data_IF_311981555728
#
_entry.id   IF_311981555728
#
_cell.length_a   1.000
_cell.length_b   1.000
_cell.length_c   1.000
_cell.angle_alpha   90.00
_cell.angle_beta   90.00
_cell.angle_gamma   90.00
#
_symmetry.space_group_name_H-M   'P 1'
#
loop_
_entity.id
_entity.type
_entity.pdbx_description
1 polymer ?
#
# COMPACT_ATOMS: atom_id res chain seq x y z
N UNK A 1 24.14 4.39 -30.22
CA UNK A 1 23.76 5.74 -30.09
C UNK A 1 22.66 6.12 -30.70
N UNK A 2 21.88 5.32 -32.15
CA UNK A 2 20.95 5.44 -32.65
C UNK A 2 19.69 5.10 -31.64
N UNK A 3 19.77 4.17 -30.28
CA UNK A 3 18.90 3.93 -29.39
C UNK A 3 18.34 4.77 -28.43
N UNK A 4 19.65 5.42 -28.01
CA UNK A 4 19.65 6.32 -26.79
C UNK A 4 18.95 7.78 -27.78
N UNK A 5 19.28 7.89 -28.89
CA UNK A 5 18.51 9.36 -29.42
C UNK A 5 16.81 9.12 -29.78
N UNK A 6 16.56 7.39 -29.81
CA UNK A 6 15.35 7.59 -30.28
C UNK A 6 14.57 7.33 -28.80
N UNK A 7 15.05 7.06 -27.41
CA UNK A 7 14.49 7.36 -26.17
C UNK A 7 14.38 8.57 -25.74
N UNK A 8 15.44 9.59 -25.82
CA UNK A 8 15.35 11.16 -25.91
C UNK A 8 14.30 11.79 -26.33
N UNK A 9 14.23 11.26 -27.98
CA UNK A 9 13.21 12.17 -28.71
C UNK A 9 11.71 11.49 -28.36
N UNK A 10 11.78 10.57 -27.83
CA UNK A 10 10.37 9.59 -27.10
C UNK A 10 9.86 10.57 -25.88
N UNK A 11 11.06 10.82 -24.88
CA UNK A 11 10.79 11.51 -24.02
C UNK A 11 10.42 13.36 -24.23
N UNK A 12 10.86 13.36 -25.06
CA UNK A 12 10.47 15.21 -25.29
C UNK A 12 9.34 15.35 -26.41
N UNK A 13 8.67 14.22 -26.38
CA UNK A 13 7.15 14.43 -27.07
C UNK A 13 5.88 14.21 -26.09
N UNK A 14 6.26 13.70 -25.16
CA UNK A 14 5.10 13.02 -24.13
C UNK A 14 4.77 14.45 -23.19
N UNK A 15 4.34 15.08 -23.28
CA UNK A 15 3.41 16.11 -21.96
C UNK A 15 3.70 15.49 -20.64
N UNK A 16 4.16 16.17 -19.62
CA UNK A 16 3.68 15.15 -18.42
C UNK A 16 2.83 15.48 -17.97
N UNK A 17 2.06 14.43 -17.94
CA UNK A 17 0.24 14.07 -17.22
C UNK A 17 0.11 13.73 -15.75
N UNK A 18 -0.90 14.27 -15.62
CA UNK A 18 -1.32 13.42 -14.23
C UNK A 18 -1.61 11.77 -14.47
N UNK A 19 -1.17 11.11 -13.22
CA UNK A 19 -1.73 9.74 -13.41
C UNK A 19 -2.85 9.33 -13.06
N UNK A 20 -3.99 10.60 -12.31
CA UNK A 20 -5.18 10.52 -12.11
C UNK A 20 -6.41 11.15 -12.95
N UNK A 21 -6.04 12.21 -13.19
CA UNK A 21 -6.74 13.20 -14.33
C UNK A 21 -6.68 12.88 -15.30
N UNK A 22 -5.29 12.74 -16.20
CA UNK A 22 -4.18 12.97 -17.51
C UNK A 22 -4.02 14.46 -17.63
N UNK A 23 -4.61 15.23 -17.03
CA UNK A 23 -4.47 16.85 -17.38
C UNK A 23 -3.27 16.95 -17.80
N UNK A 24 -2.76 17.84 -18.52
CA UNK A 24 -1.30 18.45 -18.52
C UNK A 24 -0.50 18.42 -16.86
N UNK A 25 0.31 18.05 -16.62
CA UNK A 25 0.94 18.66 -15.27
C UNK A 25 2.40 19.03 -15.61
N UNK A 26 2.78 20.13 -14.60
CA UNK A 26 4.28 20.44 -14.60
C UNK A 26 5.21 19.32 -13.81
N UNK A 27 4.29 18.37 -13.44
CA UNK A 27 5.59 17.54 -12.24
C UNK A 27 5.21 16.58 -13.34
N UNK A 28 5.88 15.13 -13.79
CA UNK A 28 5.57 14.06 -14.21
C UNK A 28 5.36 12.83 -13.28
N UNK A 29 4.77 12.43 -13.66
CA UNK A 29 4.32 11.30 -12.53
C UNK A 29 3.40 11.71 -11.50
N UNK A 30 3.70 12.63 -10.69
CA UNK A 30 2.83 12.80 -10.06
C UNK A 30 1.14 13.38 -10.09
N UNK A 31 0.16 12.96 -9.00
CA UNK A 31 -0.90 14.11 -8.72
C UNK A 31 -0.80 15.57 -9.08
N UNK A 32 -1.60 16.16 -10.02
CA UNK A 32 -1.73 17.51 -10.02
C UNK A 32 -2.25 17.85 -8.75
N UNK A 33 -2.20 19.31 -8.78
CA UNK A 33 -2.55 19.96 -7.50
C UNK A 33 -3.89 20.03 -7.57
N UNK A 34 -5.06 19.92 -8.54
CA UNK A 34 -6.38 19.92 -8.77
C UNK A 34 -6.93 18.03 -7.93
N UNK A 35 -6.14 17.42 -8.61
CA UNK A 35 -6.27 16.08 -7.94
C UNK A 35 -6.03 15.48 -6.57
N UNK A 36 -4.86 16.48 -6.00
CA UNK A 36 -4.60 16.40 -4.54
C UNK A 36 -5.78 17.28 -3.95
N UNK A 37 -5.96 18.33 -4.35
CA UNK A 37 -6.82 19.09 -3.79
C UNK A 37 -8.38 18.14 -3.49
N UNK A 38 -8.65 17.72 -4.64
CA UNK A 38 -9.78 16.56 -4.49
C UNK A 38 -10.10 15.99 -4.11
N UNK A 39 -8.83 15.35 -3.65
CA UNK A 39 -8.56 13.94 -2.77
C UNK A 39 -8.08 13.94 -1.89
N UNK A 40 -8.15 15.41 -0.94
CA UNK A 40 -7.86 15.77 0.17
C UNK A 40 -6.61 15.23 0.44
N UNK A 41 -5.53 14.93 -0.50
CA UNK A 41 -4.46 14.52 0.25
C UNK A 41 -3.27 15.87 0.49
N UNK A 42 -2.75 15.87 2.08
CA UNK A 42 -1.91 16.80 2.43
C UNK A 42 -0.59 16.91 1.75
N UNK A 43 -0.34 17.75 2.08
CA UNK A 43 1.16 17.81 1.32
C UNK A 43 2.18 17.09 1.84
N UNK A 44 2.22 16.80 3.51
CA UNK A 44 2.97 16.06 4.29
C UNK A 44 2.57 14.49 4.30
N UNK A 45 1.23 14.39 3.97
CA UNK A 45 0.76 13.32 4.28
C UNK A 45 -0.47 12.88 5.92
N UNK A 46 -0.65 12.13 5.72
CA UNK A 46 -1.18 11.75 7.11
C UNK A 46 0.02 10.90 7.69
N UNK A 47 -0.23 10.75 9.35
CA UNK A 47 0.53 9.89 10.23
C UNK A 47 -0.10 9.46 11.63
N UNK A 48 0.64 8.63 12.37
CA UNK A 48 0.17 8.56 13.09
C UNK A 48 0.70 7.36 13.98
N UNK A 49 0.44 6.27 15.63
CA UNK A 49 1.53 6.21 16.06
C UNK A 49 0.29 4.33 16.61
N UNK A 50 -0.94 4.58 16.24
CA UNK A 50 -1.46 3.91 17.15
C UNK A 50 -2.79 3.44 15.68
N UNK A 51 -3.15 1.90 15.49
CA UNK A 51 -2.56 0.84 16.23
C UNK A 51 -1.20 0.56 16.25
N UNK A 52 -0.64 1.32 15.25
CA UNK A 52 0.74 1.00 14.94
C UNK A 52 1.35 2.15 14.55
N UNK A 53 2.94 2.43 14.40
CA UNK A 53 3.50 3.26 13.91
C UNK A 53 2.69 3.37 12.02
N UNK A 54 2.40 4.66 11.47
CA UNK A 54 1.38 4.32 9.79
C UNK A 54 1.90 5.74 9.17
N UNK A 55 1.37 5.52 7.68
CA UNK A 55 1.77 7.21 7.11
C UNK A 55 0.92 6.16 6.07
N UNK A 56 0.12 7.42 5.30
CA UNK A 56 -1.06 7.21 4.71
C UNK A 56 -0.89 8.29 3.78
N UNK A 57 -1.55 8.58 3.08
CA UNK A 57 -1.68 9.95 1.55
C UNK A 57 -2.39 10.78 2.12
N UNK A 58 -3.69 10.49 2.47
CA UNK A 58 -4.58 11.50 2.72
C UNK A 58 -5.96 9.66 3.48
N UNK A 59 -6.90 10.69 3.65
CA UNK A 59 -8.24 10.34 4.14
C UNK A 59 -8.79 9.41 3.56
N UNK A 60 -9.93 8.33 4.46
CA UNK A 60 -10.21 7.01 2.99
C UNK A 60 -11.70 8.08 3.22
N UNK A 61 -11.99 9.03 2.42
CA UNK A 61 -12.93 9.55 2.18
C UNK A 61 -13.44 10.07 0.66
N UNK A 62 -14.73 10.82 0.53
CA UNK A 62 -14.41 11.43 -0.80
C UNK A 62 -14.33 10.98 -2.08
N UNK A 63 -13.47 11.98 -2.65
CA UNK A 63 -13.10 11.70 -4.16
C UNK A 63 -11.94 10.36 -4.11
N UNK A 64 -11.21 10.87 -2.95
CA UNK A 64 -10.11 9.98 -2.74
C UNK A 64 -10.59 8.46 -3.05
N UNK A 65 -11.39 8.16 -1.75
CA UNK A 65 -12.32 6.61 -1.17
C UNK A 65 -12.59 6.32 -2.59
N UNK A 66 -13.69 7.12 -3.66
CA UNK A 66 -14.28 6.68 -4.85
C UNK A 66 -12.91 6.11 -5.44
N UNK A 67 -11.53 7.03 -6.09
CA UNK A 67 -9.92 6.37 -6.79
C UNK A 67 -9.86 5.30 -6.12
N UNK A 68 -9.63 5.16 -5.25
CA UNK A 68 -9.36 3.32 -4.20
C UNK A 68 -9.98 2.62 -4.41
N UNK A 69 -11.52 2.45 -4.78
CA UNK A 69 -12.47 1.41 -4.84
C UNK A 69 -12.10 1.09 -6.82
N UNK A 70 -12.07 2.42 -7.69
CA UNK A 70 -11.55 2.00 -8.63
C UNK A 70 -10.01 1.67 -9.07
N UNK A 71 -9.53 1.68 -7.87
CA UNK A 71 -8.20 1.22 -8.61
C UNK A 71 -8.55 -0.80 -8.23
N UNK A 72 -9.15 -1.07 -7.13
CA UNK A 72 -9.17 -2.43 -6.88
C UNK A 72 -9.82 -2.96 -8.27
N UNK A 73 -10.73 -2.73 -8.97
CA UNK A 73 -11.48 -3.13 -9.23
C UNK A 73 -11.98 -2.78 -10.87
N UNK A 74 -10.92 -1.62 -11.11
CA UNK A 74 -10.49 -0.93 -12.88
C UNK A 74 -9.11 -1.64 -13.35
N UNK A 75 -8.82 -2.30 -14.40
CA UNK A 75 -7.37 -2.19 -15.05
C UNK A 75 -6.98 -0.92 -15.27
N UNK A 76 -7.90 -0.30 -15.73
CA UNK A 76 -7.10 0.97 -16.63
C UNK A 76 -6.85 2.15 -15.13
N UNK A 77 -7.68 1.72 -14.16
CA UNK A 77 -7.19 2.97 -13.18
C UNK A 77 -6.22 2.52 -12.65
N UNK A 78 -5.25 1.39 -12.89
CA UNK A 78 -3.83 0.83 -12.02
C UNK A 78 -2.95 2.08 -11.99
N UNK A 79 -2.84 2.48 -13.77
CA UNK A 79 -1.62 3.25 -13.60
C UNK A 79 -1.85 4.59 -13.08
N UNK A 80 -2.73 5.05 -12.11
CA UNK A 80 -2.25 5.92 -11.41
C UNK A 80 -1.27 5.46 -10.00
N UNK A 81 -1.73 4.16 -9.76
CA UNK A 81 -0.83 3.28 -8.21
C UNK A 81 0.51 3.94 -8.70
N UNK A 82 1.64 4.08 -9.40
CA UNK A 82 3.04 4.54 -9.78
C UNK A 82 2.90 5.85 -9.06
N UNK A 83 2.23 6.90 -9.60
CA UNK A 83 2.05 8.12 -9.29
C UNK A 83 1.92 8.58 -7.61
N UNK A 84 0.59 7.66 -6.88
CA UNK A 84 0.17 7.98 -5.74
C UNK A 84 1.68 6.77 -5.36
N UNK A 85 2.25 5.88 -5.43
CA UNK A 85 3.38 5.53 -4.32
C UNK A 85 4.57 6.30 -4.49
N UNK A 86 4.57 7.02 -5.87
CA UNK A 86 6.10 8.39 -6.06
C UNK A 86 5.54 9.17 -4.61
N UNK A 87 4.25 9.80 -4.46
CA UNK A 87 4.25 10.99 -3.90
C UNK A 87 4.02 10.35 -2.24
N UNK A 88 3.63 9.01 -2.01
CA UNK A 88 4.13 8.60 -0.77
C UNK A 88 5.41 8.87 -0.06
N UNK A 89 6.03 8.01 -1.16
CA UNK A 89 7.57 7.70 -0.84
C UNK A 89 8.64 8.89 -0.70
N UNK A 90 8.10 10.00 -1.42
CA UNK A 90 8.45 11.40 -1.34
C UNK A 90 8.22 12.22 0.05
N UNK A 91 6.64 11.35 0.65
CA UNK A 91 6.73 12.13 2.06
C UNK A 91 6.77 11.49 3.13
N UNK A 92 7.13 10.32 3.14
CA UNK A 92 7.71 9.44 3.77
C UNK A 92 9.06 9.43 3.85
N UNK A 93 9.46 9.58 3.07
CA UNK A 93 11.43 9.40 3.10
C UNK A 93 11.94 8.46 4.01
N UNK A 94 11.71 6.72 3.66
CA UNK A 94 12.54 6.19 4.75
C UNK A 94 13.42 5.94 4.56
N UNK A 95 14.08 5.56 5.32
CA UNK A 95 15.39 5.02 6.18
C UNK A 95 16.33 4.18 4.37
N UNK A 96 17.16 4.07 4.03
CA UNK A 96 18.22 3.59 2.77
C UNK A 96 17.98 2.04 2.78
N UNK A 97 17.91 1.07 4.43
CA UNK A 97 17.87 -0.05 4.59
C UNK A 97 16.76 -0.29 4.93
N UNK A 98 15.73 -0.24 4.81
CA UNK A 98 14.33 -0.44 4.93
C UNK A 98 13.78 -1.33 3.60
N UNK A 99 12.90 -2.60 4.25
CA UNK A 99 13.10 -3.56 3.24
C UNK A 99 11.17 -3.69 3.10
N UNK A 100 10.12 -3.43 2.22
CA UNK A 100 8.83 -3.68 1.76
C UNK A 100 8.16 -4.45 2.33
N UNK A 101 7.23 -5.10 3.04
CA UNK A 101 6.61 -6.50 3.20
C UNK A 101 5.30 -6.26 2.57
N UNK A 102 4.47 -6.52 1.33
CA UNK A 102 2.90 -6.02 1.20
C UNK A 102 2.04 -7.15 1.98
N UNK A 103 0.94 -6.95 2.47
CA UNK A 103 -0.04 -8.02 3.16
C UNK A 103 -0.95 -8.42 1.97
N UNK A 104 -0.95 -9.86 1.97
CA UNK A 104 -1.65 -10.57 0.89
C UNK A 104 -3.07 -10.49 1.33
N UNK A 105 -4.07 -10.18 0.20
CA UNK A 105 -4.96 -10.29 0.11
C UNK A 105 -6.25 -11.23 0.97
N UNK A 106 -7.28 -11.52 1.28
CA UNK A 106 -8.17 -12.53 1.61
C UNK A 106 -8.49 -13.09 0.65
N UNK A 107 -8.90 -12.71 -0.21
CA UNK A 107 -9.23 -13.06 -2.06
C UNK A 107 -8.28 -14.33 -2.30
N UNK A 108 -8.98 -15.32 -2.59
CA UNK A 108 -8.09 -16.91 -3.21
C UNK A 108 -7.69 -16.76 -4.29
N UNK A 109 -9.05 -16.35 -5.16
CA UNK A 109 -8.94 -16.49 -6.69
C UNK A 109 -7.86 -15.68 -7.38
N UNK A 110 -7.02 -15.65 -8.23
CA UNK A 110 -5.97 -14.73 -8.89
C UNK A 110 -7.05 -13.45 -9.25
N UNK A 111 -8.59 -13.53 -9.76
CA UNK A 111 -9.31 -12.82 -10.28
C UNK A 111 -9.90 -11.90 -9.34
N UNK A 112 -10.08 -12.46 -8.06
CA UNK A 112 -10.71 -11.51 -6.87
C UNK A 112 -9.63 -11.55 -6.18
N UNK A 113 -8.21 -11.33 -6.41
CA UNK A 113 -7.09 -10.65 -5.23
C UNK A 113 -6.78 -9.36 -5.51
N UNK A 114 -6.48 -8.54 -4.37
CA UNK A 114 -6.39 -7.57 -4.36
C UNK A 114 -5.19 -6.77 -4.46
N UNK A 115 -4.39 -6.39 -5.82
CA UNK A 115 -3.14 -6.79 -6.10
C UNK A 115 -2.31 -5.46 -5.77
N UNK A 116 -3.06 -4.30 -5.18
CA UNK A 116 -2.53 -2.64 -4.46
C UNK A 116 -1.60 -2.74 -3.35
N UNK A 117 -1.49 -3.64 -2.33
CA UNK A 117 -0.72 -3.37 -1.65
C UNK A 117 0.87 -3.63 -2.83
N UNK A 118 1.30 -4.65 -3.35
CA UNK A 118 1.98 -5.51 -3.92
C UNK A 118 2.31 -4.01 -5.05
N UNK A 119 1.53 -3.73 -5.34
CA UNK A 119 1.87 -2.75 -6.87
C UNK A 119 1.89 -0.76 -5.89
N UNK A 120 1.59 -1.21 -4.72
CA UNK A 120 2.41 -0.16 -3.97
C UNK A 120 4.16 -0.08 -3.58
N UNK A 121 3.77 -0.79 -3.23
CA UNK A 121 5.42 -1.73 -2.63
C UNK A 121 6.73 -1.34 -3.51
N UNK A 122 6.44 -1.73 -4.84
CA UNK A 122 6.63 -1.86 -6.01
C UNK A 122 7.23 -0.55 -6.09
N UNK A 123 6.05 0.57 -6.54
CA UNK A 123 6.34 1.96 -6.80
C UNK A 123 7.27 2.76 -5.80
N UNK A 124 7.42 2.38 -4.80
CA UNK A 124 7.88 3.14 -3.46
C UNK A 124 9.63 2.69 -3.52
N UNK A 125 10.06 2.30 -4.41
CA UNK A 125 11.31 2.00 -4.34
C UNK A 125 12.62 1.58 -3.61
N UNK A 126 12.00 0.92 -2.76
CA UNK A 126 12.80 -0.40 -2.41
C UNK A 126 12.48 -1.61 -2.59
N UNK A 127 13.32 -2.27 -1.50
CA UNK A 127 13.35 -3.48 -1.55
C UNK A 127 12.37 -4.21 -1.43
N UNK A 128 11.35 -4.94 -2.05
CA UNK A 128 10.23 -5.68 -2.05
C UNK A 128 10.44 -7.16 -1.23
N UNK A 129 9.92 -7.58 -0.09
CA UNK A 129 10.02 -8.80 0.16
C UNK A 129 8.57 -9.64 0.55
N UNK A 130 7.84 -10.16 0.13
CA UNK A 130 6.75 -10.79 0.06
C UNK A 130 6.55 -12.23 0.96
N UNK A 131 7.03 -11.55 2.21
CA UNK A 131 7.20 -12.59 3.40
C UNK A 131 6.22 -13.33 4.11
N UNK A 132 5.01 -12.52 4.24
CA UNK A 132 3.65 -12.94 4.38
C UNK A 132 2.88 -13.86 3.59
N UNK A 133 2.70 -14.78 3.87
CA UNK A 133 1.87 -15.90 3.21
C UNK A 133 -0.14 -15.88 3.87
N UNK A 134 -0.63 -16.63 3.48
CA UNK A 134 -2.21 -16.75 4.05
C UNK A 134 -2.62 -18.14 3.92
N UNK A 135 -2.31 -18.78 5.39
CA UNK A 135 -2.56 -19.89 5.33
C UNK A 135 -4.28 -20.66 4.91
N UNK A 136 -4.18 -22.12 3.70
CA UNK A 136 -5.49 -21.86 3.58
C UNK A 136 -6.21 -22.43 4.73
N UNK A 137 -7.34 -21.67 5.00
CA UNK A 137 -8.05 -22.01 6.18
C UNK A 137 -8.73 -23.47 6.04
N UNK A 138 -8.68 -24.36 6.42
CA UNK A 138 -8.97 -25.57 6.59
C UNK A 138 -10.42 -25.44 6.43
N UNK A 139 -11.27 -26.27 6.00
CA UNK A 139 -13.17 -26.39 6.28
C UNK A 139 -13.39 -26.39 7.84
N UNK A 140 -14.01 -25.42 8.01
CA UNK A 140 -14.93 -25.48 9.07
C UNK A 140 -14.72 -23.89 9.96
N UNK A 141 -15.22 -22.80 9.64
CA UNK A 141 -15.44 -21.66 10.53
C UNK A 141 -16.59 -20.61 10.35
N UNK A 142 -18.05 -21.28 10.19
CA UNK A 142 -19.05 -20.79 9.96
C UNK A 142 -19.80 -20.66 11.61
N UNK A 143 -19.04 -21.23 12.75
CA UNK A 143 -19.88 -21.17 14.03
C UNK A 143 -18.68 -20.83 15.02
N UNK A 144 -17.86 -19.32 14.75
CA UNK A 144 -17.13 -19.17 15.76
C UNK A 144 -17.64 -17.70 17.15
N UNK A 145 -17.46 -18.07 17.85
CA UNK A 145 -17.69 -16.40 18.84
C UNK A 145 -16.62 -15.71 18.74
N UNK A 146 -16.42 -14.35 19.60
CA UNK A 146 -15.80 -13.00 19.03
C UNK A 146 -14.45 -13.33 19.84
N UNK A 147 -14.09 -14.32 20.99
CA UNK A 147 -12.69 -15.16 21.90
C UNK A 147 -11.78 -15.49 20.34
N UNK A 148 -12.72 -16.55 19.86
CA UNK A 148 -11.94 -17.41 18.59
C UNK A 148 -11.90 -16.49 17.51
N UNK A 149 -12.19 -15.72 16.99
CA UNK A 149 -12.22 -14.52 16.02
C UNK A 149 -10.94 -13.95 16.34
N UNK A 150 -10.35 -13.50 17.59
CA UNK A 150 -9.37 -12.80 18.00
C UNK A 150 -8.10 -13.76 18.20
N UNK A 151 -8.63 -15.07 18.25
CA UNK A 151 -7.46 -16.94 18.13
C UNK A 151 -7.07 -17.01 16.61
N UNK A 152 -8.04 -16.76 15.63
CA UNK A 152 -7.96 -17.14 14.24
C UNK A 152 -7.25 -15.77 13.89
N UNK A 153 -7.06 -14.51 14.09
CA UNK A 153 -6.62 -13.23 13.79
C UNK A 153 -4.86 -14.00 14.07
N UNK A 154 -4.91 -14.50 15.13
CA UNK A 154 -3.20 -14.60 14.99
C UNK A 154 -2.75 -15.77 14.21
N UNK A 155 -3.55 -16.37 13.70
CA UNK A 155 -3.18 -17.44 12.70
C UNK A 155 -3.49 -17.09 11.56
N UNK A 156 -3.99 -15.56 11.32
CA UNK A 156 -4.05 -15.12 10.02
C UNK A 156 -3.18 -14.89 8.34
N UNK A 157 -1.62 -14.90 9.51
CA UNK A 157 -0.13 -15.16 8.25
C UNK A 157 0.43 -16.05 8.83
N UNK A 158 1.19 -16.38 8.07
CA UNK A 158 2.39 -17.76 7.92
C UNK A 158 3.68 -16.53 7.42
N UNK A 159 4.52 -17.25 7.48
CA UNK A 159 6.05 -16.30 7.07
C UNK A 159 6.98 -17.19 6.37
N UNK A 160 7.02 -17.14 5.42
CA UNK A 160 8.17 -17.01 4.60
C UNK A 160 9.42 -17.64 5.37
N UNK A 161 10.15 -18.58 5.59
CA UNK A 161 11.58 -18.75 6.09
C UNK A 161 12.73 -17.83 5.34
N UNK A 162 13.14 -16.98 6.03
CA UNK A 162 14.06 -15.90 6.03
C UNK A 162 14.22 -14.73 7.26
N UNK A 163 15.98 -15.14 6.25
CA UNK A 163 16.35 -14.32 7.74
C UNK A 163 16.40 -12.30 8.35
N UNK A 164 16.17 -12.14 9.37
CA UNK A 164 15.84 -11.12 9.76
C UNK A 164 16.91 -10.01 9.60
N UNK A 165 17.33 -9.31 8.85
CA UNK A 165 18.53 -8.89 8.16
C UNK A 165 18.37 -7.47 8.11
N UNK A 166 17.26 -6.81 7.91
CA UNK A 166 16.63 -5.70 7.69
C UNK A 166 15.35 -4.87 8.61
N UNK A 167 14.95 -3.66 9.03
CA UNK A 167 14.26 -3.13 9.44
C UNK A 167 12.52 -3.37 8.26
N UNK A 168 11.46 -3.78 8.37
CA UNK A 168 10.48 -3.99 7.55
C UNK A 168 9.61 -2.71 7.74
N UNK A 169 8.60 -3.04 6.58
CA UNK A 169 7.52 -1.59 6.77
C UNK A 169 6.79 -2.74 5.90
N UNK A 170 5.74 -2.63 6.65
CA UNK A 170 3.93 -2.90 5.93
C UNK A 170 3.65 -2.45 5.01
N UNK A 171 3.17 -2.93 3.57
CA UNK A 171 2.41 -2.24 3.04
C UNK A 171 1.20 -2.90 2.77
N UNK A 172 -0.11 -1.82 2.68
CA UNK A 172 -1.66 -2.31 2.20
C UNK A 172 -2.25 -0.92 1.73
N UNK A 173 -3.53 -1.23 1.20
CA UNK A 173 -3.68 -0.03 0.45
C UNK A 173 -4.78 0.76 1.38
N UNK A 174 -5.48 0.25 2.66
CA UNK A 174 -6.28 1.19 3.59
C UNK A 174 -5.92 0.93 4.70
N UNK A 175 -5.44 1.78 5.40
CA UNK A 175 -6.04 1.49 7.41
C UNK A 175 -7.15 1.50 7.41
N UNK A 176 -7.63 0.64 8.10
CA UNK A 176 -8.97 0.44 8.59
C UNK A 176 -9.02 0.92 10.35
N UNK A 177 -9.21 -0.29 11.12
CA UNK A 177 -9.04 -0.61 12.01
C UNK A 177 -7.63 -0.86 12.79
N UNK A 178 -6.76 -1.08 11.84
CA UNK A 178 -5.81 -1.99 12.02
C UNK A 178 -5.46 -3.34 12.15
N UNK A 179 -5.99 -3.98 12.32
CA UNK A 179 -6.61 -5.38 12.72
C UNK A 179 -5.48 -6.66 11.76
N UNK A 180 -5.62 -6.27 10.92
CA UNK A 180 -4.61 -6.72 9.57
C UNK A 180 -3.48 -6.62 9.82
N UNK A 181 -3.06 -5.54 10.41
CA UNK A 181 -1.65 -4.71 10.01
C UNK A 181 -1.06 -5.53 11.35
N UNK A 182 -1.71 -5.34 12.48
CA UNK A 182 -1.10 -5.67 13.70
C UNK A 182 -0.97 -7.60 13.87
N UNK A 183 -1.75 -8.19 13.16
CA UNK A 183 -1.80 -9.69 12.57
C UNK A 183 -0.49 -10.06 11.94
N UNK A 184 -0.17 -9.08 10.95
CA UNK A 184 0.62 -9.62 9.94
C UNK A 184 2.29 -9.01 10.32
N UNK A 185 2.34 -7.73 11.59
CA UNK A 185 3.29 -7.49 12.36
C UNK A 185 3.72 -8.31 13.50
N UNK A 186 2.89 -8.64 13.66
CA UNK A 186 3.11 -10.02 14.91
C UNK A 186 3.06 -11.25 14.68
N UNK A 187 2.97 -11.77 13.48
CA UNK A 187 3.69 -12.93 12.75
C UNK A 187 4.71 -12.97 12.03
N UNK A 188 5.52 -11.32 11.93
CA UNK A 188 6.77 -11.10 11.34
C UNK A 188 7.78 -10.94 12.60
N UNK A 189 6.83 -10.28 13.67
CA UNK A 189 7.87 -10.24 14.87
C UNK A 189 8.16 -11.87 16.04
N UNK A 190 7.39 -12.62 15.68
CA UNK A 190 7.00 -14.03 15.95
C UNK A 190 8.20 -14.61 15.62
N UNK A 191 8.55 -14.32 14.05
CA UNK A 191 9.55 -15.43 12.86
C UNK A 191 10.53 -14.26 13.30
N UNK A 192 11.10 -13.14 14.46
CA UNK A 192 12.14 -12.82 14.83
C UNK A 192 12.64 -11.64 13.86
N UNK A 193 11.50 -10.99 12.90
CA UNK A 193 11.95 -9.90 12.11
C UNK A 193 11.04 -8.37 12.72
N UNK A 194 11.70 -7.33 12.70
CA UNK A 194 11.67 -5.88 13.44
C UNK A 194 10.66 -5.52 12.28
N UNK A 195 9.53 -5.29 12.78
CA UNK A 195 8.62 -4.36 12.06
C UNK A 195 8.41 -2.76 12.41
N UNK A 196 8.97 -1.71 11.51
CA UNK A 196 8.68 -0.41 12.33
C UNK A 196 7.61 0.26 11.72
N UNK A 197 6.69 -0.28 10.99
CA UNK A 197 5.34 0.17 10.83
C UNK A 197 4.18 -0.03 9.50
N UNK A 198 3.76 0.90 9.23
CA UNK A 198 2.57 0.49 7.93
C UNK A 198 2.58 1.80 7.12
N UNK A 199 2.96 1.62 5.43
CA UNK A 199 2.85 2.81 4.48
C UNK A 199 1.00 2.32 4.09
N UNK A 200 0.33 2.87 3.72
CA UNK A 200 -0.96 2.66 2.84
C UNK A 200 -1.30 4.09 2.35
N UNK A 201 -2.33 3.82 1.18
CA UNK A 201 -2.45 4.87 0.40
C UNK A 201 -3.64 5.89 1.21
N UNK A 202 -4.52 5.27 2.22
CA UNK A 202 -5.50 5.88 2.73
C UNK A 202 -5.86 5.21 4.32
N UNK A 203 -6.00 6.25 5.23
CA UNK A 203 -6.42 5.91 6.78
C UNK A 203 -8.04 6.49 6.82
N UNK A 204 -8.84 5.34 7.25
CA UNK A 204 -9.98 5.67 7.73
C UNK A 204 -10.17 6.57 8.50
N UNK A 205 -11.04 8.05 8.38
CA UNK A 205 -11.13 8.79 9.46
C UNK A 205 -11.32 7.80 10.95
N UNK A 206 -10.70 8.51 11.83
CA UNK A 206 -11.69 7.91 13.55
C UNK A 206 -13.00 8.94 13.13
N UNK A 207 -13.86 7.52 14.08
CA UNK A 207 -15.02 8.28 14.02
C UNK A 207 -15.21 8.98 15.76
N UNK A 208 -15.55 10.08 15.61
CA UNK A 208 -15.54 11.15 16.62
C UNK A 208 -16.70 10.42 17.64
N UNK A 209 -16.31 9.66 18.18
CA UNK A 209 -17.37 9.70 19.31
C UNK A 209 -17.64 11.30 20.10
#
# INVERSE_FOLDING_TARGET
>A
MIHQIKTAVHQLLIAPSCPICRSLSAVADLPCDHCRASCQLPERGLRGLSPLRWYALGPYDGAFRHLLLQLKNREGAKRAIPGLAALLHRQFRPAKDVQLVPIPSWKRTASLRNPLPELIAQGLQHPVRPLLIRPRAGLSQHRLGRTMRQRNMRQAFAVHDAEPDHPLWLVDDILTTGATAIAARDALMSAGHRVEGLLCLARTPAIRR
#
